data_IF_498305361375
#
_entry.id   IF_498305361375
#
_cell.length_a   1.000
_cell.length_b   1.000
_cell.length_c   1.000
_cell.angle_alpha   90.00
_cell.angle_beta   90.00
_cell.angle_gamma   90.00
#
_symmetry.space_group_name_H-M   'P 1'
#
loop_
_entity.id
_entity.type
_entity.pdbx_description
1 polymer ?
#
# COMPACT_ATOMS: atom_id res chain seq x y z
N UNK A 1 -44.97 14.53 15.59
CA UNK A 1 -44.02 15.91 15.57
C UNK A 1 -43.45 15.14 14.14
N UNK A 2 -44.22 15.27 13.13
CA UNK A 2 -43.92 16.37 11.98
C UNK A 2 -43.34 15.87 10.72
N UNK A 3 -43.68 16.24 9.47
CA UNK A 3 -42.96 16.56 8.35
C UNK A 3 -41.91 17.39 7.78
N UNK A 4 -40.59 17.27 7.10
CA UNK A 4 -40.58 17.87 5.75
C UNK A 4 -39.61 17.31 4.55
N UNK A 5 -39.86 16.45 3.37
CA UNK A 5 -40.16 17.20 2.38
C UNK A 5 -39.60 18.57 2.01
N UNK A 6 -38.51 18.14 1.67
CA UNK A 6 -37.89 18.86 0.31
C UNK A 6 -37.61 18.90 -1.25
N UNK A 7 -37.95 19.15 -2.12
CA UNK A 7 -38.00 18.88 -3.57
C UNK A 7 -37.15 20.08 -4.38
N UNK A 8 -36.48 19.57 -5.08
CA UNK A 8 -36.38 20.81 -6.08
C UNK A 8 -35.95 20.52 -7.14
N UNK A 9 -36.45 20.29 -8.44
CA UNK A 9 -35.90 19.78 -9.68
C UNK A 9 -35.07 21.28 -10.17
N UNK A 10 -34.17 20.58 -11.53
CA UNK A 10 -33.64 21.56 -12.25
C UNK A 10 -32.75 20.89 -13.36
N UNK A 11 -33.33 20.88 -14.85
CA UNK A 11 -32.99 20.53 -16.00
C UNK A 11 -32.13 22.04 -16.31
N UNK A 12 -31.35 21.28 -17.68
CA UNK A 12 -30.13 22.12 -18.08
C UNK A 12 -29.30 21.32 -18.48
N UNK A 13 -29.49 21.00 -20.19
CA UNK A 13 -29.03 20.93 -21.41
C UNK A 13 -28.39 21.96 -22.06
N UNK A 14 -27.23 22.37 -22.41
CA UNK A 14 -27.31 22.85 -23.50
C UNK A 14 -26.10 22.25 -24.51
N UNK A 15 -26.31 21.55 -25.59
CA UNK A 15 -25.64 21.57 -26.53
C UNK A 15 -24.96 22.49 -27.69
N UNK A 16 -23.90 22.93 -27.88
CA UNK A 16 -23.03 23.92 -28.89
C UNK A 16 -22.29 23.24 -28.95
N UNK A 17 -21.33 22.67 -29.79
CA UNK A 17 -20.22 22.81 -31.05
C UNK A 17 -19.60 24.19 -31.15
N UNK A 18 -18.05 24.17 -30.70
CA UNK A 18 -17.16 24.19 -32.45
C UNK A 18 -15.58 25.10 -32.03
N UNK A 19 -14.64 24.89 -32.13
CA UNK A 19 -13.67 25.10 -33.10
C UNK A 19 -12.25 25.87 -31.89
N UNK A 20 -11.26 24.86 -31.71
CA UNK A 20 -9.97 24.79 -32.36
C UNK A 20 -9.33 26.26 -31.85
N UNK A 21 -8.45 26.16 -31.41
CA UNK A 21 -7.12 26.46 -31.30
C UNK A 21 -5.78 26.40 -30.89
N UNK A 22 -4.95 25.95 -31.71
CA UNK A 22 -3.42 25.59 -31.72
C UNK A 22 -2.35 25.40 -30.67
N UNK A 23 -1.68 24.54 -30.38
CA UNK A 23 -0.50 24.50 -29.53
C UNK A 23 0.23 25.01 -28.99
N UNK A 24 0.63 24.78 -27.41
CA UNK A 24 1.86 25.06 -27.05
C UNK A 24 2.08 24.35 -25.40
N UNK A 25 3.42 23.30 -25.75
CA UNK A 25 4.03 22.96 -24.88
C UNK A 25 3.95 22.41 -23.99
N UNK A 26 3.58 20.88 -24.23
CA UNK A 26 3.96 19.56 -23.24
C UNK A 26 5.03 19.98 -22.70
N UNK A 27 5.06 20.57 -21.55
CA UNK A 27 5.92 19.66 -19.66
C UNK A 27 4.68 19.23 -19.19
N UNK A 28 4.58 17.77 -19.69
CA UNK A 28 3.49 16.47 -18.69
C UNK A 28 4.25 16.64 -17.43
N UNK A 29 3.53 17.69 -16.65
CA UNK A 29 2.72 18.03 -15.41
C UNK A 29 2.93 16.11 -14.86
N UNK A 30 3.78 15.56 -14.35
CA UNK A 30 3.53 14.11 -13.76
C UNK A 30 2.63 14.30 -12.85
N UNK A 31 1.46 14.60 -12.21
CA UNK A 31 0.22 14.77 -12.16
C UNK A 31 -0.35 13.24 -11.81
N UNK A 32 0.43 12.95 -10.45
CA UNK A 32 -0.21 12.11 -9.22
C UNK A 32 -1.38 11.26 -10.25
N UNK A 33 -0.59 10.00 -10.61
CA UNK A 33 -0.85 8.75 -10.64
C UNK A 33 -1.02 8.20 -9.23
N UNK A 34 -2.28 8.11 -8.99
CA UNK A 34 -3.06 7.50 -7.88
C UNK A 34 -3.40 6.08 -8.80
N UNK A 35 -2.04 5.40 -8.91
CA UNK A 35 -2.47 3.81 -9.58
C UNK A 35 -3.02 3.11 -8.59
N UNK A 36 -4.16 3.19 -8.36
CA UNK A 36 -5.25 1.36 -8.06
C UNK A 36 -3.74 0.98 -7.69
N UNK A 37 -3.33 1.09 -6.35
CA UNK A 37 -2.86 0.54 -5.44
C UNK A 37 -3.43 -0.75 -4.97
N UNK A 38 -3.67 -1.69 -6.39
CA UNK A 38 -3.82 -3.51 -6.29
C UNK A 38 -3.12 -3.84 -4.61
N UNK A 39 -3.44 -4.49 -3.82
CA UNK A 39 -3.14 -4.64 -2.48
C UNK A 39 -2.95 -5.55 -2.75
N UNK A 40 -1.25 -5.17 -3.00
CA UNK A 40 -0.10 -6.76 -3.74
C UNK A 40 -0.14 -7.28 -2.08
N UNK A 41 -0.66 -8.90 -2.40
CA UNK A 41 -0.50 -9.62 -1.05
C UNK A 41 0.88 -10.54 -1.15
N UNK A 42 1.32 -10.83 -0.07
CA UNK A 42 2.43 -11.48 0.04
C UNK A 42 2.70 -12.29 1.98
N UNK A 43 3.50 -13.28 1.85
CA UNK A 43 3.27 -13.83 3.45
C UNK A 43 4.98 -14.22 2.95
N UNK A 44 5.23 -14.10 4.43
CA UNK A 44 6.41 -14.77 5.35
C UNK A 44 6.50 -15.69 6.66
N UNK A 45 7.55 -16.81 6.49
CA UNK A 45 7.60 -17.59 7.55
C UNK A 45 8.74 -16.75 8.02
N UNK A 46 9.46 -16.87 9.20
CA UNK A 46 11.28 -16.70 10.03
C UNK A 46 11.01 -18.05 11.00
N UNK A 47 12.14 -18.27 11.16
CA UNK A 47 12.65 -19.17 12.35
C UNK A 47 13.86 -19.01 13.20
N UNK A 48 14.08 -18.68 14.05
CA UNK A 48 15.54 -18.40 15.25
C UNK A 48 15.80 -19.26 16.00
N UNK A 49 16.28 -20.43 14.73
CA UNK A 49 17.09 -21.50 15.10
C UNK A 49 16.35 -22.65 15.35
N UNK A 50 16.65 -24.02 15.62
CA UNK A 50 16.56 -25.08 16.07
C UNK A 50 17.08 -25.36 16.80
N UNK A 51 16.74 -26.02 17.83
CA UNK A 51 17.83 -26.61 18.93
C UNK A 51 17.52 -26.01 20.55
N UNK A 52 18.06 -25.92 21.29
CA UNK A 52 17.55 -26.24 22.86
C UNK A 52 17.77 -24.50 23.30
N UNK A 53 16.53 -23.97 23.05
CA UNK A 53 16.06 -22.87 23.46
C UNK A 53 15.88 -22.12 24.65
N UNK A 54 16.90 -21.83 25.57
CA UNK A 54 16.33 -21.17 26.88
C UNK A 54 14.96 -20.54 27.28
N UNK A 55 13.98 -20.78 28.03
CA UNK A 55 12.77 -20.75 28.29
C UNK A 55 13.05 -18.80 28.96
N UNK A 56 13.75 -18.73 29.29
CA UNK A 56 13.71 -17.38 29.35
C UNK A 56 13.98 -16.50 28.68
N UNK A 57 14.52 -17.08 27.18
CA UNK A 57 15.01 -15.95 25.83
C UNK A 57 13.49 -16.36 25.38
N UNK A 58 12.49 -16.91 25.71
CA UNK A 58 11.42 -17.35 24.85
C UNK A 58 10.80 -16.18 24.41
N UNK A 59 10.94 -15.09 24.91
CA UNK A 59 10.53 -14.03 24.68
C UNK A 59 11.02 -12.68 23.20
N UNK A 60 12.78 -12.81 23.64
CA UNK A 60 13.00 -12.63 22.76
C UNK A 60 13.13 -13.44 21.24
N UNK A 61 13.43 -14.36 21.31
CA UNK A 61 13.07 -15.19 20.55
C UNK A 61 12.04 -14.95 19.41
N UNK A 62 10.42 -14.26 20.01
CA UNK A 62 9.32 -14.39 19.27
C UNK A 62 9.00 -13.08 19.45
N UNK A 63 9.91 -11.93 19.82
CA UNK A 63 9.90 -10.64 19.41
C UNK A 63 11.12 -10.22 18.22
N UNK A 64 11.76 -10.95 18.13
CA UNK A 64 12.93 -10.67 16.80
C UNK A 64 11.74 -10.76 15.80
N UNK A 65 11.58 -12.86 15.70
CA UNK A 65 10.91 -13.18 14.69
C UNK A 65 9.63 -12.27 14.38
N UNK A 66 8.70 -11.75 15.35
CA UNK A 66 7.90 -10.39 14.59
C UNK A 66 8.03 -9.22 14.12
N UNK A 67 9.13 -9.08 14.53
CA UNK A 67 10.07 -7.72 13.41
C UNK A 67 10.34 -8.13 12.52
N UNK A 68 11.15 -9.23 12.35
CA UNK A 68 11.78 -9.62 10.81
C UNK A 68 10.31 -9.85 10.02
N UNK A 69 9.55 -10.55 10.79
CA UNK A 69 8.34 -10.54 9.68
C UNK A 69 7.61 -9.26 9.20
N UNK A 70 7.35 -8.35 9.64
CA UNK A 70 7.03 -6.93 10.00
C UNK A 70 7.69 -6.77 8.63
N UNK A 71 9.66 -6.34 8.63
CA UNK A 71 10.18 -6.02 7.95
C UNK A 71 9.82 -6.33 6.70
N UNK A 72 9.77 -7.75 6.65
CA UNK A 72 9.76 -8.35 5.27
C UNK A 72 8.30 -8.15 4.40
N UNK A 73 7.15 -7.61 5.23
CA UNK A 73 6.03 -7.44 4.81
C UNK A 73 5.97 -6.17 4.06
N UNK A 74 6.63 -5.18 5.06
CA UNK A 74 7.12 -3.28 4.65
C UNK A 74 7.44 -3.67 2.99
N UNK A 75 8.28 -4.35 3.05
CA UNK A 75 8.57 -4.71 1.35
C UNK A 75 7.97 -5.22 0.78
N UNK A 76 7.22 -6.48 0.70
CA UNK A 76 6.58 -7.05 -0.04
C UNK A 76 5.33 -6.11 -0.78
N UNK A 77 4.95 -4.96 0.68
CA UNK A 77 3.30 -4.05 0.07
C UNK A 77 4.36 -2.91 -0.28
N UNK A 78 5.95 -2.60 -0.26
CA UNK A 78 6.32 -1.51 -1.37
C UNK A 78 6.51 -2.28 -2.79
N UNK A 79 6.37 -3.24 -2.96
CA UNK A 79 6.44 -3.88 -4.29
C UNK A 79 7.98 -4.59 -4.34
N UNK A 80 8.83 -4.60 -3.49
CA UNK A 80 10.13 -5.21 -3.48
C UNK A 80 10.14 -6.44 -4.03
N UNK A 81 11.62 -6.46 -4.33
CA UNK A 81 11.73 -8.01 -4.78
C UNK A 81 11.53 -9.38 -3.76
N UNK A 82 11.28 -10.26 -3.80
CA UNK A 82 11.36 -11.08 -2.85
C UNK A 82 12.30 -11.73 -2.12
N UNK A 83 13.80 -11.40 -2.45
CA UNK A 83 15.06 -11.43 -2.28
C UNK A 83 15.30 -10.63 -1.41
N UNK A 84 14.80 -8.95 -1.91
CA UNK A 84 14.82 -7.83 -0.60
C UNK A 84 14.71 -7.98 0.58
N UNK A 85 12.58 -8.65 0.58
CA UNK A 85 11.94 -8.78 1.88
C UNK A 85 12.68 -10.27 2.61
N UNK A 86 13.28 -11.42 1.82
CA UNK A 86 13.97 -11.91 2.94
C UNK A 86 15.11 -11.11 3.48
N UNK A 87 15.79 -10.56 2.51
CA UNK A 87 17.02 -9.96 3.43
C UNK A 87 17.36 -8.76 4.87
N UNK A 88 15.43 -8.30 3.84
CA UNK A 88 15.26 -7.23 5.09
C UNK A 88 14.93 -7.96 6.74
N UNK A 89 13.97 -9.26 6.35
CA UNK A 89 13.72 -10.35 7.49
C UNK A 89 15.46 -11.02 8.04
N UNK A 90 16.33 -10.73 7.59
CA UNK A 90 17.27 -11.41 8.20
C UNK A 90 18.31 -10.71 9.05
N UNK A 91 18.28 -9.29 8.19
CA UNK A 91 19.23 -8.16 8.90
C UNK A 91 18.19 -7.62 10.21
N UNK A 92 17.08 -8.71 10.51
CA UNK A 92 16.33 -7.56 12.12
C UNK A 92 16.41 -9.37 12.64
N UNK A 93 16.90 -10.28 12.11
CA UNK A 93 16.97 -11.38 12.71
C UNK A 93 19.00 -11.92 13.29
N UNK A 94 19.49 -11.02 12.51
CA UNK A 94 20.90 -10.80 12.98
C UNK A 94 21.66 -9.75 13.79
#
# INVERSE_FOLDING_TARGET
MTMEKGMSSGEGVPSRSSQISTVKITVKELETKQSHKEKRGGFVLVHAGAGYHSESKAKEYKHVCKRACQKAIEKLQAGALATDAVTAALVELE
#
